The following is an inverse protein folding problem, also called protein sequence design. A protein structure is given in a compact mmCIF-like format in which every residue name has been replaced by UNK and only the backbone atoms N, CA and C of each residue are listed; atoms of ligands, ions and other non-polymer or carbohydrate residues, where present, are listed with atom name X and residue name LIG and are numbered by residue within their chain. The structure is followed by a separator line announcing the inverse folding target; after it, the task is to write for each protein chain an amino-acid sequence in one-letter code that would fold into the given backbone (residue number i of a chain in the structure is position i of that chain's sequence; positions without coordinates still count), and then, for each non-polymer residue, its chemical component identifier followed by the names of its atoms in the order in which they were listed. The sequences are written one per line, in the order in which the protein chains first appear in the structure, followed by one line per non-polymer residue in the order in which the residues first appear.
data_IF_923174929552
#
_entry.id   IF_923174929552
#
_cell.length_a   1.000
_cell.length_b   1.000
_cell.length_c   1.000
_cell.angle_alpha   90.00
_cell.angle_beta   90.00
_cell.angle_gamma   90.00
#
_symmetry.space_group_name_H-M   'P 1'
#
loop_
_entity.id
_entity.type
_entity.pdbx_description
1 polymer ?
#
# COMPACT_ATOMS: atom_id res chain seq x y z
N UNK A 1 25.36 28.70 -12.78
CA UNK A 1 24.91 27.78 -12.07
C UNK A 1 23.81 27.10 -12.80
N UNK A 2 24.05 25.77 -13.09
CA UNK A 2 23.00 25.48 -13.78
C UNK A 2 22.08 24.46 -13.66
N UNK A 3 20.79 24.82 -13.15
CA UNK A 3 19.67 24.23 -12.99
C UNK A 3 19.43 23.19 -13.90
N UNK A 4 19.04 21.67 -13.21
CA UNK A 4 18.49 20.87 -13.63
C UNK A 4 18.01 20.18 -13.29
N UNK A 5 16.41 19.81 -14.01
CA UNK A 5 14.74 19.15 -13.94
C UNK A 5 14.96 17.81 -14.33
N UNK A 6 14.60 17.09 -12.93
CA UNK A 6 14.10 15.91 -13.36
C UNK A 6 12.68 15.60 -13.21
N UNK A 7 12.34 15.16 -14.39
CA UNK A 7 11.17 14.91 -14.72
C UNK A 7 10.41 13.38 -14.78
N UNK A 8 9.74 13.28 -13.77
CA UNK A 8 9.49 11.98 -13.40
C UNK A 8 7.83 11.81 -14.08
N UNK A 9 7.68 10.25 -14.56
CA UNK A 9 6.44 10.14 -15.54
C UNK A 9 5.61 9.88 -14.29
N UNK A 10 4.59 10.63 -14.49
CA UNK A 10 2.98 10.78 -13.52
C UNK A 10 2.83 9.68 -13.34
N UNK A 11 2.30 9.11 -12.27
CA UNK A 11 1.45 7.83 -12.42
C UNK A 11 0.13 8.19 -12.74
N UNK A 12 -0.28 6.68 -12.41
CA UNK A 12 -1.89 6.03 -12.99
C UNK A 12 -2.72 7.09 -12.60
N UNK A 13 -3.09 8.47 -13.53
CA UNK A 13 -4.47 9.52 -12.93
C UNK A 13 -5.98 8.67 -13.43
N UNK A 14 -7.06 8.74 -12.30
CA UNK A 14 -8.06 8.23 -12.71
C UNK A 14 -8.64 9.49 -12.81
N UNK A 15 -9.61 9.45 -13.81
CA UNK A 15 -10.55 10.68 -14.66
C UNK A 15 -11.55 10.90 -13.51
N UNK A 16 -11.89 10.67 -12.18
CA UNK A 16 -12.93 10.88 -11.33
C UNK A 16 -12.27 11.92 -10.41
N UNK A 17 -11.04 12.02 -10.12
CA UNK A 17 -11.11 13.40 -9.45
C UNK A 17 -10.16 14.79 -9.46
N UNK A 18 -10.45 15.41 -8.96
CA UNK A 18 -10.14 16.91 -9.56
C UNK A 18 -8.53 16.86 -9.87
N UNK A 19 -8.43 17.90 -11.17
CA UNK A 19 -7.01 17.96 -11.58
C UNK A 19 -6.05 18.36 -10.21
N UNK A 20 -6.81 19.47 -9.07
CA UNK A 20 -5.82 19.97 -7.86
C UNK A 20 -5.53 18.90 -7.00
N UNK A 21 -6.25 18.02 -6.81
CA UNK A 21 -6.56 16.83 -5.68
C UNK A 21 -5.53 15.87 -6.49
N UNK A 22 -5.65 15.40 -7.74
CA UNK A 22 -4.22 14.73 -8.26
C UNK A 22 -3.33 15.21 -8.38
N UNK A 23 -2.17 16.52 -8.51
CA UNK A 23 -1.43 17.01 -8.24
C UNK A 23 -0.91 16.96 -7.00
N UNK A 24 -1.72 17.43 -6.06
CA UNK A 24 -1.16 17.60 -4.81
C UNK A 24 -1.33 15.86 -4.01
N UNK A 25 -1.90 14.92 -4.71
CA UNK A 25 -1.79 13.08 -4.05
C UNK A 25 -0.95 12.30 -4.93
N UNK A 26 -0.52 12.50 -5.68
CA UNK A 26 0.42 12.12 -6.63
C UNK A 26 1.54 12.55 -6.87
N UNK A 27 2.10 13.60 -6.19
CA UNK A 27 2.96 14.49 -6.18
C UNK A 27 4.56 13.34 -5.49
N UNK A 28 5.78 13.73 -5.95
CA UNK A 28 6.75 13.03 -5.16
C UNK A 28 7.17 14.32 -4.30
N UNK A 29 8.31 14.11 -3.07
CA UNK A 29 8.66 14.67 -1.84
C UNK A 29 10.60 14.11 -2.11
N UNK A 30 10.79 15.30 -2.54
CA UNK A 30 12.26 14.98 -2.72
C UNK A 30 12.82 15.29 -1.36
N UNK A 31 14.05 14.41 -0.65
CA UNK A 31 14.81 15.01 -0.04
C UNK A 31 16.32 14.42 0.08
N UNK A 32 17.35 15.07 0.40
CA UNK A 32 18.45 14.67 0.50
C UNK A 32 18.74 13.68 1.53
N UNK A 33 19.17 12.49 1.63
CA UNK A 33 19.55 11.60 2.13
C UNK A 33 20.67 11.40 2.98
N UNK A 34 22.03 11.25 1.98
CA UNK A 34 23.23 11.33 2.27
C UNK A 34 23.83 12.26 1.23
N UNK A 35 24.90 12.98 1.53
CA UNK A 35 25.65 13.33 1.10
C UNK A 35 27.03 13.44 1.36
N UNK A 36 28.07 13.39 0.28
CA UNK A 36 29.63 13.44 0.23
C UNK A 36 30.20 14.48 -0.70
N UNK A 37 31.71 14.83 -0.87
CA UNK A 37 32.15 15.53 -1.60
C UNK A 37 32.02 15.43 -3.31
N UNK A 38 31.81 13.55 -3.36
CA UNK A 38 31.30 13.37 -5.15
C UNK A 38 29.89 12.53 -5.29
N UNK A 39 29.28 12.60 -4.25
CA UNK A 39 27.90 11.94 -4.78
C UNK A 39 26.99 12.54 -3.27
N UNK A 40 25.44 12.70 -4.23
CA UNK A 40 24.10 13.17 -3.17
C UNK A 40 23.20 12.21 -3.52
N UNK A 41 22.90 11.43 -2.22
CA UNK A 41 21.86 10.51 -2.60
C UNK A 41 20.51 11.24 -2.58
N UNK A 42 19.45 11.08 -3.11
CA UNK A 42 18.20 11.67 -3.07
C UNK A 42 17.18 10.28 -2.88
N UNK A 43 16.79 10.82 -1.60
CA UNK A 43 15.72 9.82 -1.44
C UNK A 43 13.69 10.81 -1.57
N UNK A 44 13.58 10.05 -2.92
CA UNK A 44 11.85 10.16 -3.53
C UNK A 44 10.80 8.97 -2.41
N UNK A 45 10.19 9.98 -1.93
CA UNK A 45 8.77 9.15 -1.20
C UNK A 45 7.34 10.01 -1.82
N UNK A 46 6.38 9.30 -2.27
CA UNK A 46 5.04 9.86 -2.38
C UNK A 46 4.44 10.26 -1.57
N UNK A 47 4.12 11.45 -1.64
CA UNK A 47 3.48 12.67 -0.72
C UNK A 47 2.13 11.82 0.17
N UNK A 48 1.58 10.83 -0.38
CA UNK A 48 0.59 9.79 0.26
C UNK A 48 1.33 8.85 1.04
N UNK A 49 2.49 8.69 0.65
CA UNK A 49 2.90 7.43 1.49
C UNK A 49 3.72 8.31 2.62
N UNK A 50 4.27 9.44 2.60
CA UNK A 50 4.22 10.31 4.11
C UNK A 50 3.53 10.93 4.78
N UNK A 51 1.82 10.71 4.28
CA UNK A 51 1.25 10.89 5.05
C UNK A 51 0.44 10.14 5.75
N UNK A 52 0.66 8.57 5.04
CA UNK A 52 0.08 7.76 6.26
C UNK A 52 1.18 6.62 6.82
N UNK A 53 2.73 6.91 6.71
CA UNK A 53 3.83 6.16 7.41
C UNK A 53 3.55 6.06 8.43
N UNK A 54 3.26 6.82 9.66
CA UNK A 54 3.10 7.00 10.75
C UNK A 54 2.49 6.36 11.21
N UNK A 55 0.92 6.16 11.06
CA UNK A 55 0.05 5.75 11.70
C UNK A 55 -0.03 4.48 11.05
N UNK A 56 0.27 4.04 9.68
CA UNK A 56 0.75 2.88 9.88
C UNK A 56 1.61 1.95 10.89
N UNK A 57 2.70 2.57 11.14
CA UNK A 57 3.95 2.17 12.15
C UNK A 57 3.19 2.14 13.41
N UNK A 58 2.71 3.23 13.89
CA UNK A 58 2.04 2.98 15.01
C UNK A 58 0.89 1.82 14.91
N UNK A 59 -0.23 1.41 14.07
CA UNK A 59 -0.78 0.36 13.63
C UNK A 59 0.14 -0.98 13.67
N UNK A 60 1.27 -1.03 13.35
CA UNK A 60 2.15 -1.85 13.15
C UNK A 60 3.00 -2.23 14.71
N UNK A 61 3.28 -1.48 15.23
CA UNK A 61 3.69 -1.79 16.99
C UNK A 61 2.74 -2.11 17.72
N UNK A 62 1.14 -1.58 17.52
CA UNK A 62 0.33 -2.19 17.97
C UNK A 62 0.08 -3.93 18.21
N UNK A 63 0.36 -4.38 16.74
CA UNK A 63 0.21 -5.87 16.53
C UNK A 63 1.69 -6.55 16.84
N UNK A 64 2.41 -6.09 17.51
CA UNK A 64 3.85 -6.61 17.66
C UNK A 64 4.77 -6.88 16.26
N UNK A 65 4.40 -5.94 15.01
CA UNK A 65 4.86 -6.20 13.77
C UNK A 65 4.64 -7.56 13.34
N UNK A 66 3.66 -7.80 13.77
CA UNK A 66 3.35 -9.52 12.94
C UNK A 66 2.06 -9.37 11.90
N UNK A 67 1.93 -8.20 11.37
CA UNK A 67 0.99 -7.91 10.52
C UNK A 67 1.98 -7.64 9.40
N UNK A 68 1.84 -7.32 7.65
CA UNK A 68 2.33 -6.90 6.92
C UNK A 68 1.75 -5.59 7.21
N UNK A 69 2.88 -4.62 6.70
CA UNK A 69 2.89 -2.93 6.48
C UNK A 69 2.21 -2.77 5.31
N UNK A 70 2.33 -3.51 4.49
CA UNK A 70 1.76 -3.18 2.95
C UNK A 70 0.09 -2.88 3.18
N UNK A 71 0.00 -4.55 3.73
CA UNK A 71 -1.42 -4.89 4.29
C UNK A 71 -2.09 -3.84 5.02
N UNK A 72 -1.42 -3.20 6.06
CA UNK A 72 -1.81 -2.43 7.14
C UNK A 72 -2.32 -1.17 6.24
N UNK A 73 -1.28 -0.23 5.52
CA UNK A 73 -1.67 0.67 4.57
C UNK A 73 -2.16 0.03 3.52
N UNK A 74 -2.19 -0.76 3.05
CA UNK A 74 -3.83 -0.64 2.12
C UNK A 74 -5.40 -0.86 2.65
N UNK A 75 -4.96 -1.10 3.85
CA UNK A 75 -6.38 -1.05 5.15
C UNK A 75 -6.78 0.15 5.21
N UNK A 76 -5.24 0.80 5.99
CA UNK A 76 -5.65 2.43 6.47
C UNK A 76 -5.85 3.36 5.44
N UNK A 77 -5.30 3.56 4.24
CA UNK A 77 -5.65 4.28 2.89
C UNK A 77 -6.49 3.84 1.96
N UNK A 78 -6.89 2.88 1.76
CA UNK A 78 -7.84 2.65 0.48
C UNK A 78 -9.12 2.18 1.40
N UNK A 79 -9.08 1.72 2.29
CA UNK A 79 -10.82 0.79 3.16
C UNK A 79 -11.03 2.07 4.04
N UNK A 80 -10.28 2.29 4.45
CA UNK A 80 -10.85 3.68 5.80
C UNK A 80 -10.23 5.25 5.83
N UNK A 81 -9.67 5.40 4.68
CA UNK A 81 -10.01 7.21 4.34
C UNK A 81 -8.73 6.97 5.79
N UNK A 82 -7.99 6.59 6.36
CA UNK A 82 -7.00 6.57 7.53
C UNK A 82 -7.91 6.80 8.59
N UNK A 83 -8.97 6.25 9.16
CA UNK A 83 -9.38 6.02 10.13
C UNK A 83 -8.90 4.82 10.67
N UNK A 84 -7.75 4.55 11.76
CA UNK A 84 -7.49 3.92 12.84
C UNK A 84 -7.71 2.80 12.85
N UNK A 85 -9.20 3.34 13.81
CA UNK A 85 -10.03 2.56 14.73
C UNK A 85 -10.77 1.45 13.53
N UNK A 86 -11.44 1.70 12.71
CA UNK A 86 -12.22 1.08 11.74
C UNK A 86 -10.77 0.12 10.69
N UNK A 87 -9.60 0.49 10.67
CA UNK A 87 -8.74 -0.37 10.24
C UNK A 87 -8.33 -1.18 11.53
N UNK A 88 -7.77 -1.12 12.47
CA UNK A 88 -7.96 -2.09 13.48
C UNK A 88 -8.84 -3.67 13.77
N UNK A 89 -9.25 -2.66 13.90
CA UNK A 89 -11.61 -3.87 13.81
C UNK A 89 -11.07 -4.35 12.59
N UNK A 90 -11.68 -3.97 11.25
CA UNK A 90 -11.27 -4.76 10.18
C UNK A 90 -9.95 -6.16 10.00
N UNK A 91 -8.68 -5.15 10.53
CA UNK A 91 -7.14 -6.22 10.25
C UNK A 91 -7.65 -7.39 11.82
N UNK A 92 -8.69 -7.09 12.40
CA UNK A 92 -8.35 -8.39 13.84
C UNK A 92 -9.47 -9.31 12.88
N UNK A 93 -10.61 -9.02 12.61
CA UNK A 93 -12.16 -9.65 11.59
C UNK A 93 -11.36 -10.27 10.97
N UNK A 94 -10.30 -9.42 9.89
CA UNK A 94 -9.42 -10.34 8.51
C UNK A 94 -8.90 -11.38 9.27
N UNK A 95 -8.29 -11.20 10.70
CA UNK A 95 -7.32 -12.28 11.34
C UNK A 95 -8.45 -13.48 11.72
N UNK A 96 -9.35 -13.65 11.71
CA UNK A 96 -10.11 -14.62 12.46
C UNK A 96 -10.91 -15.00 10.60
N UNK A 97 -11.29 -14.76 10.01
CA UNK A 97 -11.52 -14.79 8.51
C UNK A 97 -10.54 -15.91 7.83
N UNK A 98 -9.07 -15.18 7.83
CA UNK A 98 -8.27 -15.99 7.10
C UNK A 98 -8.25 -17.45 7.51
N UNK A 99 -8.14 -18.11 8.84
CA UNK A 99 -8.63 -19.29 9.28
C UNK A 99 -9.94 -20.02 9.17
N UNK A 100 -10.64 -19.09 9.05
CA UNK A 100 -12.04 -19.54 8.71
C UNK A 100 -12.04 -20.34 7.22
N UNK A 101 -13.40 -21.69 7.18
CA UNK A 101 -13.92 -21.83 5.83
C UNK A 101 -12.97 -22.19 4.62
N UNK A 102 -11.82 -22.81 5.36
CA UNK A 102 -10.65 -23.13 4.41
C UNK A 102 -10.24 -21.57 3.19
N UNK A 103 -10.62 -20.40 3.67
CA UNK A 103 -10.18 -19.39 3.33
C UNK A 103 -8.82 -19.24 2.47
N UNK A 104 -8.16 -19.72 3.51
CA UNK A 104 -6.45 -19.51 2.91
C UNK A 104 -6.34 -20.50 2.44
N UNK A 105 -7.07 -22.01 2.00
CA UNK A 105 -7.08 -22.61 1.23
C UNK A 105 -7.63 -22.36 -0.79
N UNK A 106 -8.52 -21.72 -0.41
CA UNK A 106 -9.48 -21.08 -1.51
C UNK A 106 -8.18 -20.03 -2.12
N UNK A 107 -7.80 -19.20 -1.30
CA UNK A 107 -6.55 -18.49 -1.94
C UNK A 107 -5.77 -19.28 -2.98
N UNK A 108 -5.07 -20.18 -2.38
CA UNK A 108 -4.06 -21.17 -2.48
C UNK A 108 -4.55 -21.18 -4.24
N UNK A 109 -5.68 -22.18 -4.56
CA UNK A 109 -6.07 -22.86 -5.61
C UNK A 109 -6.57 -20.98 -6.33
N UNK A 110 -6.74 -20.34 -6.04
CA UNK A 110 -6.79 -19.10 -7.08
C UNK A 110 -6.04 -18.34 -7.44
N UNK A 111 -4.66 -18.41 -6.48
CA UNK A 111 -3.59 -16.83 -6.66
C UNK A 111 -2.86 -17.08 -7.60
N UNK A 112 -2.58 -18.04 -8.59
CA UNK A 112 -2.01 -17.83 -10.11
C UNK A 112 -3.01 -16.18 -10.79
N UNK A 113 -4.45 -16.23 -10.47
CA UNK A 113 -4.72 -15.36 -11.46
C UNK A 113 -4.14 -13.57 -10.52
N UNK A 114 -3.87 -13.51 -9.20
CA UNK A 114 -3.66 -12.48 -8.98
C UNK A 114 -2.11 -12.41 -9.86
N UNK A 115 -1.10 -13.90 -9.48
CA UNK A 115 0.53 -13.32 -10.17
C UNK A 115 0.59 -13.13 -11.68
N UNK A 116 -0.38 -13.60 -12.46
CA UNK A 116 -0.28 -13.26 -13.88
C UNK A 116 -0.71 -11.66 -13.48
N UNK A 117 -1.39 -10.90 -12.99
CA UNK A 117 -2.12 -9.07 -12.97
C UNK A 117 -0.96 -8.94 -12.09
N UNK A 118 0.49 -9.43 -11.75
CA UNK A 118 1.80 -9.19 -10.82
C UNK A 118 1.57 -9.16 -9.41
N UNK A 119 0.55 -8.72 -9.31
CA UNK A 119 0.00 -8.97 -7.59
C UNK A 119 0.47 -9.84 -6.69
N UNK A 120 2.44 -9.18 -6.34
CA UNK A 120 2.86 -10.40 -5.91
C UNK A 120 2.64 -10.68 -4.13
N UNK A 121 2.04 -9.41 -3.49
CA UNK A 121 1.87 -9.60 -2.28
C UNK A 121 0.70 -10.33 -1.75
N UNK A 122 0.73 -11.70 -1.17
CA UNK A 122 0.00 -12.43 -1.00
C UNK A 122 -1.17 -12.37 0.54
N UNK A 123 -0.62 -11.60 1.36
CA UNK A 123 -1.15 -10.94 2.55
C UNK A 123 -2.14 -9.84 2.18
N UNK A 124 -1.85 -8.90 1.13
CA UNK A 124 -2.54 -7.42 0.52
C UNK A 124 -3.99 -8.28 -0.59
N UNK A 125 -3.69 -9.57 -1.36
CA UNK A 125 -4.28 -10.16 -2.07
C UNK A 125 -5.47 -11.32 -1.45
N UNK A 126 -4.67 -11.87 -0.12
CA UNK A 126 -5.79 -12.46 1.17
C UNK A 126 -6.95 -11.56 1.50
N UNK A 127 -6.68 -10.19 1.60
CA UNK A 127 -6.81 -9.53 2.40
C UNK A 127 -8.35 -8.61 1.79
N UNK A 128 -7.36 -8.39 0.17
CA UNK A 128 -8.69 -7.76 -0.41
C UNK A 128 -9.78 -8.74 -1.55
N UNK A 129 -9.44 -10.18 -1.02
CA UNK A 129 -10.50 -11.44 -1.16
C UNK A 129 -11.34 -11.15 -0.36
N UNK A 130 -10.68 -11.07 1.78
CA UNK A 130 -11.71 -10.76 2.24
C UNK A 130 -12.81 -9.80 2.14
N UNK A 131 -12.20 -8.71 1.92
CA UNK A 131 -12.66 -7.43 1.67
C UNK A 131 -13.75 -7.21 0.58
N UNK A 132 -13.76 -7.94 -0.55
CA UNK A 132 -14.76 -8.63 -1.44
C UNK A 132 -15.82 -9.42 -0.70
N UNK A 133 -15.43 -10.31 -0.48
CA UNK A 133 -16.59 -11.29 0.28
C UNK A 133 -17.31 -10.77 1.71
N UNK A 134 -16.82 -9.82 2.14
CA UNK A 134 -17.88 -9.35 3.23
C UNK A 134 -18.79 -8.28 2.98
N UNK A 135 -17.94 -7.15 1.11
CA UNK A 135 -18.08 -6.03 0.98
C UNK A 135 -19.08 -5.88 -0.37
N UNK A 136 -18.92 -6.69 -0.97
CA UNK A 136 -19.26 -7.13 -2.43
C UNK A 136 -18.72 -6.38 -3.46
N UNK A 137 -17.31 -6.16 -3.20
CA UNK A 137 -16.99 -5.81 -4.74
C UNK A 137 -16.31 -5.80 -6.04
N UNK A 138 -14.94 -5.98 -6.32
CA UNK A 138 -14.09 -7.08 -7.26
C UNK A 138 -12.76 -7.28 -6.66
N UNK A 139 -12.49 -8.51 -6.21
CA UNK A 139 -11.32 -8.77 -5.64
C UNK A 139 -10.34 -8.62 -6.49
N UNK A 140 -10.05 -9.10 -7.72
CA UNK A 140 -8.71 -9.05 -8.54
C UNK A 140 -8.38 -7.38 -9.12
N UNK A 141 -9.53 -7.00 -9.43
CA UNK A 141 -9.06 -5.56 -9.76
C UNK A 141 -8.28 -4.79 -8.72
N UNK A 142 -9.32 -4.50 -7.37
CA UNK A 142 -8.72 -4.11 -6.35
C UNK A 142 -7.51 -4.45 -5.87
N UNK A 143 -6.96 -5.47 -5.99
CA UNK A 143 -5.56 -5.85 -5.96
C UNK A 143 -5.00 -5.14 -7.12
N UNK A 144 -5.19 -5.19 -8.22
CA UNK A 144 -4.57 -4.98 -9.53
C UNK A 144 -4.11 -3.56 -9.01
N UNK A 145 -5.28 -2.61 -8.50
CA UNK A 145 -4.83 -1.15 -8.50
C UNK A 145 -3.97 -0.79 -7.21
N UNK A 146 -4.60 -1.75 -6.61
CA UNK A 146 -3.40 -1.07 -5.04
C UNK A 146 -1.80 -1.97 -5.41
N UNK A 147 -1.59 -3.21 -6.39
CA UNK A 147 -0.47 -3.31 -5.99
C UNK A 147 0.47 -2.82 -7.43
N UNK A 148 -0.50 -2.71 -8.53
CA UNK A 148 0.35 -2.47 -9.68
C UNK A 148 0.66 -0.76 -10.00
N UNK A 149 -1.24 -0.52 -9.98
CA UNK A 149 -1.38 1.40 -10.21
C UNK A 149 -0.19 1.99 -8.86
N UNK A 150 -0.54 1.44 -7.91
CA UNK A 150 -0.56 2.66 -6.70
C UNK A 150 0.99 2.57 -6.29
N UNK A 151 1.44 0.83 -6.54
CA UNK A 151 2.77 0.00 -5.63
C UNK A 151 2.14 -0.03 -3.91
N UNK A 152 3.51 -0.60 -3.84
CA UNK A 152 3.67 -1.26 -2.54
C UNK A 152 4.86 -0.13 -1.86
N UNK A 153 4.27 0.36 -0.60
CA UNK A 153 5.37 1.13 -0.43
C UNK A 153 5.99 0.72 0.60
N UNK A 154 6.37 -0.61 0.93
CA UNK A 154 7.10 -1.59 1.88
C UNK A 154 7.95 -2.45 1.20
N UNK A 155 9.13 -2.52 1.73
CA UNK A 155 9.80 -3.06 1.18
C UNK A 155 10.34 -4.31 2.58
N UNK A 156 11.03 -5.19 2.45
CA UNK A 156 11.49 -6.36 3.79
C UNK A 156 12.69 -5.39 4.40
N UNK A 157 13.50 -4.66 3.65
CA UNK A 157 14.41 -3.09 4.88
C UNK A 157 13.33 -2.80 5.94
N UNK A 158 11.94 -2.28 5.33
CA UNK A 158 11.34 -1.53 6.58
C UNK A 158 10.79 -2.41 7.79
N UNK A 159 11.13 -3.51 7.95
CA UNK A 159 10.65 -4.35 8.65
C UNK A 159 11.81 -4.17 9.87
N UNK A 160 13.14 -3.61 9.74
CA UNK A 160 14.07 -3.32 10.74
C UNK A 160 14.02 -1.91 11.24
N UNK A 161 13.21 -1.57 11.72
CA UNK A 161 12.74 -0.15 11.93
C UNK A 161 12.18 -0.47 13.27
#
# INVERSE_FOLDING_TARGET
KHEREILFARSHIFSHDDEKTHKEQYSWNAKVESENEYTQMILLTWVTYDQYIQQTMQISAAWNYRIDLNLIYVALRYCFQGDINQTIQSLTVFKQWKYQNNNKQKYKEGMHKFLERRCCNHNVNLFCMFFFEVLKETNVIHATINTVSNGLPFVGKNKKI
#
